data_IF_968070368638
#
_entry.id   IF_968070368638
#
_cell.length_a   1.000
_cell.length_b   1.000
_cell.length_c   1.000
_cell.angle_alpha   90.00
_cell.angle_beta   90.00
_cell.angle_gamma   90.00
#
_symmetry.space_group_name_H-M   'P 1'
#
loop_
_entity.id
_entity.type
_entity.pdbx_description
1 polymer ?
#
# COMPACT_ATOMS: atom_id res chain seq x y z
N UNK A 1 -8.95 -0.20 -1.75
CA UNK A 1 -8.74 1.00 -3.09
C UNK A 1 -8.71 2.19 -2.38
N UNK A 2 -7.26 2.28 -1.91
CA UNK A 2 -7.33 3.56 -1.84
C UNK A 2 -6.32 4.44 -2.82
N UNK A 3 -6.81 5.65 -3.48
CA UNK A 3 -5.87 6.54 -4.39
C UNK A 3 -5.55 7.60 -3.71
N UNK A 4 -4.46 8.19 -3.77
CA UNK A 4 -3.75 9.21 -3.22
C UNK A 4 -2.71 10.47 -4.03
N UNK A 5 -2.86 11.24 -4.19
CA UNK A 5 -1.98 12.17 -4.62
C UNK A 5 -0.20 11.70 -5.05
N UNK A 6 0.43 12.12 -5.18
CA UNK A 6 2.17 12.00 -5.52
C UNK A 6 2.53 13.51 -4.26
N UNK A 7 1.69 13.96 -3.92
CA UNK A 7 2.28 14.80 -2.79
C UNK A 7 1.78 14.66 -1.40
N UNK A 8 0.65 14.02 -1.30
CA UNK A 8 0.33 13.12 -0.01
C UNK A 8 0.92 11.73 0.09
N UNK A 9 1.57 10.73 -0.99
CA UNK A 9 2.26 10.19 -0.63
C UNK A 9 3.71 10.70 -0.33
N UNK A 10 4.44 11.14 -0.65
CA UNK A 10 5.48 12.06 -0.09
C UNK A 10 5.60 12.10 1.60
N UNK A 11 4.48 12.99 1.68
CA UNK A 11 4.29 13.27 3.03
C UNK A 11 3.94 11.97 3.81
N UNK A 12 3.07 11.03 3.73
CA UNK A 12 2.79 10.00 4.29
C UNK A 12 2.77 8.74 4.07
N UNK A 13 4.08 8.37 3.22
CA UNK A 13 4.77 7.10 2.78
C UNK A 13 4.29 5.99 3.87
N UNK A 14 5.26 6.44 4.91
CA UNK A 14 5.04 5.60 6.17
C UNK A 14 3.85 4.94 6.32
N UNK A 15 2.71 5.97 6.30
CA UNK A 15 1.85 5.41 6.81
C UNK A 15 0.44 4.57 5.81
N UNK A 16 1.60 5.02 4.09
CA UNK A 16 0.25 4.16 3.69
C UNK A 16 1.50 3.00 2.95
N UNK A 17 2.75 2.46 3.81
CA UNK A 17 3.41 1.46 3.65
C UNK A 17 2.54 0.19 4.64
N UNK A 18 2.40 0.89 5.85
CA UNK A 18 1.63 -0.13 6.83
C UNK A 18 -0.01 -0.40 6.47
N UNK A 19 -0.74 0.29 5.84
CA UNK A 19 -1.93 0.38 5.41
C UNK A 19 -1.58 -0.83 3.90
N UNK A 20 -0.85 -0.64 3.23
CA UNK A 20 -0.87 -2.06 1.92
C UNK A 20 -0.02 -3.05 2.58
N UNK A 21 0.46 -3.46 3.77
CA UNK A 21 1.38 -4.43 4.48
C UNK A 21 -0.05 -4.69 5.15
N UNK A 22 -0.97 -4.27 5.75
CA UNK A 22 -2.22 -4.76 6.11
C UNK A 22 -2.85 -5.62 4.97
N UNK A 23 -3.04 -4.94 4.06
CA UNK A 23 -3.37 -5.76 2.72
C UNK A 23 -4.22 -4.78 1.98
N UNK A 24 -4.34 -3.45 2.33
CA UNK A 24 -4.96 -2.18 1.84
C UNK A 24 -4.44 -1.95 -0.02
N UNK A 25 -4.91 -2.07 -0.70
CA UNK A 25 -4.72 -1.62 -1.96
C UNK A 25 -4.58 -0.15 -2.31
N UNK A 26 -3.41 0.27 -2.84
CA UNK A 26 -2.74 1.75 -2.56
C UNK A 26 -2.16 2.32 -4.19
N UNK A 27 -3.17 3.12 -5.10
CA UNK A 27 -2.72 3.85 -5.93
C UNK A 27 -2.25 4.92 -5.52
N UNK A 28 -1.09 5.42 -6.55
CA UNK A 28 -0.64 7.00 -6.18
C UNK A 28 -0.93 7.50 -8.09
N UNK A 29 -1.36 8.57 -8.02
CA UNK A 29 -2.15 9.40 -8.88
C UNK A 29 -1.12 10.43 -8.66
N UNK A 30 -0.67 11.37 -10.07
CA UNK A 30 -0.78 12.78 -10.29
C UNK A 30 -2.37 13.71 -11.06
N UNK A 31 -2.81 14.00 -10.34
CA UNK A 31 -3.63 14.86 -10.68
C UNK A 31 -4.81 13.94 -10.57
N UNK A 32 -5.38 13.38 -11.46
CA UNK A 32 -6.65 12.63 -12.24
C UNK A 32 -6.15 11.09 -13.00
N UNK A 33 -5.00 10.93 -13.10
CA UNK A 33 -3.72 10.27 -13.92
C UNK A 33 -3.45 8.97 -12.86
N UNK A 34 -3.87 7.85 -12.61
CA UNK A 34 -2.83 7.05 -11.46
C UNK A 34 -1.90 6.53 -12.08
N UNK A 35 -1.07 6.74 -11.54
CA UNK A 35 0.70 6.01 -12.44
C UNK A 35 1.21 4.70 -11.96
N UNK A 36 1.25 4.77 -10.75
CA UNK A 36 2.19 3.91 -9.59
C UNK A 36 0.69 3.08 -8.87
N UNK A 37 1.51 1.57 -8.22
CA UNK A 37 0.65 0.96 -7.10
C UNK A 37 1.90 0.74 -6.41
N UNK A 38 1.45 0.77 -5.04
CA UNK A 38 2.28 0.28 -4.15
C UNK A 38 1.87 -1.68 -3.82
N UNK A 39 3.08 -1.85 -4.52
CA UNK A 39 2.88 -3.39 -3.85
C UNK A 39 3.35 -3.95 -2.45
N UNK A 40 2.97 -4.78 -1.66
CA UNK A 40 3.62 -5.70 -1.19
C UNK A 40 4.39 -6.79 -1.37
N UNK A 41 6.14 -6.55 -1.23
CA UNK A 41 6.78 -7.79 -1.87
C UNK A 41 6.64 -9.00 -0.84
N UNK A 42 6.52 -9.91 -2.06
CA UNK A 42 6.73 -11.60 -1.10
C UNK A 42 6.48 -11.87 0.26
N UNK A 43 8.08 -11.08 0.41
CA UNK A 43 8.91 -11.50 1.26
C UNK A 43 8.38 -10.65 2.67
N UNK A 44 8.14 -9.56 2.22
CA UNK A 44 7.55 -8.82 3.05
C UNK A 44 6.22 -8.59 3.84
N UNK A 45 5.47 -9.49 3.04
CA UNK A 45 4.15 -10.21 3.19
C UNK A 45 3.99 -10.99 4.82
N UNK A 46 3.68 -10.69 5.62
CA UNK A 46 3.59 -11.78 6.75
C UNK A 46 2.52 -12.76 6.81
N UNK A 47 3.37 -13.75 6.73
CA UNK A 47 2.69 -14.67 6.80
C UNK A 47 1.71 -14.90 7.67
N UNK A 48 0.38 -15.13 7.71
CA UNK A 48 -0.53 -15.01 8.73
C UNK A 48 -0.40 -16.80 8.63
N UNK A 49 -0.07 -17.22 9.87
CA UNK A 49 -0.63 -18.19 10.51
C UNK A 49 -2.06 -18.27 10.82
N UNK A 50 -2.26 -18.79 9.69
CA UNK A 50 -3.77 -19.24 9.77
C UNK A 50 -3.57 -20.58 10.49
N UNK A 51 -4.26 -20.48 12.01
CA UNK A 51 -4.50 -21.31 12.83
C UNK A 51 -3.92 -22.17 12.76
N UNK A 52 -2.81 -22.46 13.97
CA UNK A 52 -2.47 -24.26 14.37
C UNK A 52 -4.01 -24.41 15.67
N UNK A 53 -4.28 -25.74 15.06
CA UNK A 53 -5.15 -26.55 15.49
C UNK A 53 -4.51 -27.15 16.93
#
# INVERSE_FOLDING_TARGET
MIQVTIHEAKTHLSRLIRQALSGEEIIIAKGKKPLIKLVVLPEARQQRRLGGA
#
